data_IF_574906456713
#
_entry.id   IF_574906456713
#
_cell.length_a   1.000
_cell.length_b   1.000
_cell.length_c   1.000
_cell.angle_alpha   90.00
_cell.angle_beta   90.00
_cell.angle_gamma   90.00
#
_symmetry.space_group_name_H-M   'P 1'
#
loop_
_entity.id
_entity.type
_entity.pdbx_description
1 polymer ?
#
# COMPACT_ATOMS: atom_id res chain seq x y z
N UNK A 1 21.48 -6.40 0.55
CA UNK A 1 20.67 -5.20 0.50
C UNK A 1 20.85 -4.66 -1.24
N UNK A 2 19.49 -5.54 -2.32
CA UNK A 2 19.85 -5.08 -3.59
C UNK A 2 17.84 -5.67 -4.17
N UNK A 3 17.04 -5.07 -3.63
CA UNK A 3 15.77 -5.62 -3.46
C UNK A 3 14.98 -5.49 -4.84
N UNK A 4 15.65 -6.58 -5.94
CA UNK A 4 15.35 -6.13 -7.52
C UNK A 4 13.80 -7.32 -7.25
N UNK A 5 12.95 -5.74 -7.64
CA UNK A 5 11.32 -7.16 -7.84
C UNK A 5 11.37 -8.06 -9.24
N UNK A 6 11.26 -9.31 -9.14
CA UNK A 6 11.24 -9.87 -10.24
C UNK A 6 9.77 -10.11 -10.40
N UNK A 7 9.53 -9.49 -11.70
CA UNK A 7 7.99 -9.67 -11.76
C UNK A 7 8.05 -9.96 -13.82
N UNK A 8 7.36 -11.03 -13.71
CA UNK A 8 7.46 -11.30 -15.16
C UNK A 8 5.86 -11.76 -15.63
N UNK A 9 5.02 -11.90 -15.33
CA UNK A 9 4.04 -12.03 -15.41
C UNK A 9 3.09 -11.01 -16.09
N UNK A 10 2.52 -11.73 -17.39
CA UNK A 10 1.66 -10.93 -18.16
C UNK A 10 0.36 -10.75 -17.63
N UNK A 11 -0.36 -11.56 -16.79
CA UNK A 11 -1.52 -11.30 -16.03
C UNK A 11 -1.51 -10.36 -14.83
N UNK A 12 -2.70 -9.97 -14.38
CA UNK A 12 -2.94 -9.28 -12.97
C UNK A 12 -3.01 -10.07 -11.74
N UNK A 13 -3.35 -11.19 -12.12
CA UNK A 13 -3.32 -11.81 -10.90
C UNK A 13 -2.29 -12.80 -10.57
N UNK A 14 -1.50 -13.19 -11.84
CA UNK A 14 0.00 -14.31 -11.88
C UNK A 14 0.87 -13.27 -11.39
N UNK A 15 0.96 -11.67 -11.62
CA UNK A 15 1.26 -10.42 -10.93
C UNK A 15 1.18 -10.10 -9.29
N UNK A 16 0.24 -10.35 -8.99
CA UNK A 16 0.26 -10.69 -7.59
C UNK A 16 0.27 -11.52 -6.87
N UNK A 17 0.59 -12.97 -7.62
CA UNK A 17 0.90 -14.11 -7.00
C UNK A 17 2.74 -13.95 -7.38
N UNK A 18 3.22 -13.72 -7.69
CA UNK A 18 4.92 -12.97 -7.81
C UNK A 18 5.17 -12.50 -7.20
N UNK A 19 4.33 -11.30 -7.06
CA UNK A 19 4.74 -10.08 -6.00
C UNK A 19 4.55 -10.01 -4.55
N UNK A 20 3.78 -10.78 -3.86
CA UNK A 20 3.31 -11.15 -2.95
C UNK A 20 4.47 -11.58 -2.11
N UNK A 21 5.00 -12.85 -1.94
CA UNK A 21 5.72 -13.52 -1.65
C UNK A 21 7.19 -12.71 -1.12
N UNK A 22 7.32 -11.53 -2.07
CA UNK A 22 8.91 -10.60 -2.31
C UNK A 22 8.20 -9.38 -1.52
N UNK A 23 7.20 -8.79 -1.04
CA UNK A 23 6.51 -8.32 -0.51
C UNK A 23 6.95 -8.85 1.29
N UNK A 24 6.42 -10.04 1.81
CA UNK A 24 6.36 -10.38 2.71
C UNK A 24 7.99 -10.92 3.29
N UNK A 25 8.93 -10.59 2.14
CA UNK A 25 10.45 -11.07 2.63
C UNK A 25 10.80 -9.75 2.39
N UNK A 26 10.09 -8.64 1.98
CA UNK A 26 11.02 -7.44 2.22
C UNK A 26 10.54 -6.62 3.16
N UNK A 27 9.22 -7.46 4.33
CA UNK A 27 8.58 -6.93 5.38
C UNK A 27 8.78 -7.37 6.56
N UNK A 28 9.55 -8.77 6.40
CA UNK A 28 9.57 -10.30 7.72
C UNK A 28 10.47 -9.27 8.32
N UNK A 29 11.51 -8.76 8.52
CA UNK A 29 12.69 -8.54 9.37
C UNK A 29 12.88 -7.08 9.39
N UNK A 30 12.26 -6.18 9.14
CA UNK A 30 12.12 -4.94 9.72
C UNK A 30 10.68 -4.48 10.88
N UNK A 31 11.28 -3.86 11.86
CA UNK A 31 10.48 -3.82 12.74
C UNK A 31 9.79 -2.51 12.91
N UNK A 32 10.16 -1.63 11.86
CA UNK A 32 9.43 -0.11 11.66
C UNK A 32 8.26 -0.24 10.57
N UNK A 33 7.33 -0.02 10.85
CA UNK A 33 6.14 0.25 10.38
C UNK A 33 6.16 1.15 9.28
N UNK A 34 7.18 2.61 9.29
CA UNK A 34 6.80 3.30 8.10
C UNK A 34 7.58 3.26 7.35
N UNK A 35 8.82 1.92 7.76
CA UNK A 35 9.67 1.30 6.60
C UNK A 35 8.94 0.60 5.40
N UNK A 36 7.68 -0.69 6.18
CA UNK A 36 7.60 -1.24 5.45
C UNK A 36 6.03 -0.97 4.58
N UNK A 37 5.17 -0.08 5.81
CA UNK A 37 4.79 0.51 4.53
C UNK A 37 5.13 1.19 3.26
N UNK A 38 6.12 2.28 3.24
CA UNK A 38 6.84 2.69 2.64
C UNK A 38 7.19 1.97 1.31
N UNK A 39 8.12 0.76 1.36
CA UNK A 39 8.81 -0.06 0.56
C UNK A 39 7.20 -1.38 0.37
N UNK A 40 6.17 -1.24 1.02
CA UNK A 40 4.98 -2.40 0.37
C UNK A 40 4.74 -1.01 -0.83
N UNK A 41 4.44 0.36 -0.61
CA UNK A 41 3.93 1.13 -1.50
C UNK A 41 4.26 1.46 -2.90
N UNK A 42 5.80 0.93 -2.45
CA UNK A 42 7.09 1.03 -3.48
C UNK A 42 6.82 -0.40 -4.11
N UNK A 43 6.96 -1.29 -3.93
CA UNK A 43 6.82 -2.22 -4.69
C UNK A 43 5.60 -2.61 -5.33
N UNK A 44 4.56 -2.36 -5.01
CA UNK A 44 3.55 -2.19 -5.73
C UNK A 44 3.30 -1.11 -6.64
N UNK A 45 3.90 -0.10 -6.72
CA UNK A 45 3.93 0.86 -7.65
C UNK A 45 4.60 0.51 -8.73
N UNK A 46 6.00 -0.09 -8.55
CA UNK A 46 6.88 -1.10 -10.02
C UNK A 46 6.25 -1.81 -10.42
N UNK A 47 5.71 -2.67 -9.22
CA UNK A 47 4.88 -3.83 -10.01
C UNK A 47 3.89 -3.37 -11.15
N UNK A 48 3.01 -2.58 -10.93
CA UNK A 48 1.51 -2.06 -11.72
C UNK A 48 1.30 -0.86 -11.90
N UNK A 49 2.73 0.31 -11.94
CA UNK A 49 2.58 1.17 -12.31
C UNK A 49 1.08 2.08 -11.93
N UNK A 50 0.46 2.01 -11.12
CA UNK A 50 -0.86 2.51 -10.63
C UNK A 50 -0.70 3.79 -10.58
N UNK A 51 -1.22 4.62 -11.15
CA UNK A 51 -1.53 6.35 -10.60
C UNK A 51 -1.50 6.70 -8.74
N UNK A 52 -1.97 6.45 -8.18
CA UNK A 52 -1.92 6.33 -6.62
C UNK A 52 -1.92 4.97 -5.60
N UNK A 53 -0.63 4.47 -5.05
CA UNK A 53 -1.03 3.99 -4.01
C UNK A 53 -0.30 4.22 -2.59
N UNK A 54 -0.82 3.89 -1.57
CA UNK A 54 -0.59 4.22 -0.31
C UNK A 54 -1.49 3.58 0.70
N UNK A 55 -1.47 4.11 2.37
CA UNK A 55 -2.12 3.68 3.01
C UNK A 55 -2.55 5.33 4.15
N UNK A 56 -3.73 4.92 4.77
CA UNK A 56 -4.04 5.55 5.54
C UNK A 56 -3.97 5.11 6.82
N UNK A 57 -4.36 5.49 8.44
CA UNK A 57 -3.91 4.79 8.97
C UNK A 57 -4.85 5.26 10.11
N UNK A 58 -5.42 4.71 10.71
CA UNK A 58 -6.73 5.27 11.83
C UNK A 58 -5.86 5.74 13.06
N UNK A 59 -5.90 6.98 13.53
CA UNK A 59 -5.63 7.90 14.03
C UNK A 59 -6.66 8.43 14.75
N UNK A 60 -7.43 7.90 15.93
CA UNK A 60 -8.39 9.03 17.11
C UNK A 60 -9.65 8.53 15.96
N UNK A 61 -10.16 9.24 15.58
CA UNK A 61 -11.68 9.05 14.81
C UNK A 61 -11.31 9.66 13.75
N UNK A 62 -10.07 9.61 13.13
CA UNK A 62 -9.93 9.95 12.06
C UNK A 62 -9.11 9.13 10.97
N UNK A 63 -8.45 8.81 9.35
CA UNK A 63 -7.87 7.97 8.45
C UNK A 63 -6.73 9.38 8.67
N UNK A 64 -5.86 9.21 8.93
CA UNK A 64 -4.67 9.85 8.48
C UNK A 64 -3.22 9.25 6.82
N UNK A 65 -3.38 10.03 6.76
CA UNK A 65 -2.18 10.00 5.57
C UNK A 65 -0.91 8.91 6.03
N UNK A 66 -0.66 8.11 5.26
CA UNK A 66 0.75 7.37 5.55
C UNK A 66 1.60 7.34 4.37
N UNK A 67 2.67 6.78 4.55
CA UNK A 67 3.47 6.53 3.08
C UNK A 67 2.48 5.56 1.92
N UNK A 68 3.20 6.70 0.99
CA UNK A 68 2.33 6.12 -0.53
C UNK A 68 3.32 6.82 -1.65
N UNK A 69 2.90 6.08 -2.72
CA UNK A 69 3.54 6.90 -4.36
C UNK A 69 2.51 7.50 -5.01
N UNK A 70 2.89 8.82 -5.23
CA UNK A 70 2.13 9.49 -6.48
C UNK A 70 2.08 11.03 -6.35
N UNK A 71 0.65 11.57 -6.75
CA UNK A 71 0.93 12.81 -5.97
C UNK A 71 0.35 13.16 -4.95
N UNK A 72 0.22 14.64 -4.32
CA UNK A 72 -0.10 14.80 -3.43
C UNK A 72 -2.13 14.54 -3.16
N UNK A 73 -2.39 13.75 -1.62
CA UNK A 73 -3.18 13.63 -1.52
C UNK A 73 -4.29 14.09 -0.50
N UNK A 74 -5.56 13.29 0.16
CA UNK A 74 -5.75 14.29 1.23
C UNK A 74 -4.94 13.69 2.68
N UNK A 75 -4.51 14.79 3.60
CA UNK A 75 -3.85 14.29 4.49
C UNK A 75 -5.00 14.07 5.72
N UNK A 76 -6.27 13.84 6.03
CA UNK A 76 -7.08 13.46 6.84
C UNK A 76 -8.17 13.33 6.27
N UNK A 77 -8.45 12.09 6.64
CA UNK A 77 -10.54 11.57 6.36
C UNK A 77 -10.98 10.82 7.39
N UNK A 78 -12.76 11.57 7.69
CA UNK A 78 -14.00 10.87 8.48
C UNK A 78 -13.95 9.67 7.72
N UNK A 79 -14.35 8.89 9.11
CA UNK A 79 -15.07 8.01 9.00
C UNK A 79 -16.60 8.19 8.04
N UNK A 80 -16.69 7.22 7.36
CA UNK A 80 -17.82 6.78 6.11
C UNK A 80 -17.82 8.12 5.10
N UNK A 81 -16.49 9.17 5.08
CA UNK A 81 -16.21 9.78 4.70
C UNK A 81 -15.46 9.32 2.80
N UNK A 82 -16.20 9.99 1.60
CA UNK A 82 -15.08 9.23 0.56
C UNK A 82 -15.03 7.88 0.39
N UNK A 83 -14.39 7.49 -0.90
CA UNK A 83 -14.36 6.28 -0.41
C UNK A 83 -13.24 5.06 0.55
N UNK A 84 -11.92 5.77 0.89
CA UNK A 84 -11.21 5.41 1.42
C UNK A 84 -12.16 5.34 3.35
N UNK A 85 -13.15 6.37 3.63
CA UNK A 85 -13.76 6.55 4.72
C UNK A 85 -14.98 5.45 4.50
N UNK A 86 -15.36 5.34 3.71
CA UNK A 86 -16.81 4.35 3.49
C UNK A 86 -15.86 2.84 3.53
N UNK A 87 -15.08 2.52 2.85
CA UNK A 87 -14.13 1.47 3.22
C UNK A 87 -14.25 1.01 4.75
N UNK A 88 -13.11 1.89 5.72
CA UNK A 88 -13.07 1.90 6.64
C UNK A 88 -14.48 1.69 7.76
N UNK A 89 -15.38 2.45 7.15
CA UNK A 89 -16.70 1.89 7.43
C UNK A 89 -17.62 0.97 7.59
N UNK A 90 -17.47 0.17 6.50
CA UNK A 90 -18.17 -0.87 6.12
C UNK A 90 -16.95 -2.11 6.44
N UNK A 91 -16.17 -1.65 6.42
CA UNK A 91 -14.92 -3.36 6.82
C UNK A 91 -15.30 -4.18 5.59
N UNK A 92 -15.20 -3.70 4.15
CA UNK A 92 -15.52 -4.24 2.66
C UNK A 92 -14.38 -3.56 1.57
N UNK A 93 -13.99 -4.50 0.82
CA UNK A 93 -12.91 -4.25 -0.56
C UNK A 93 -13.97 -4.19 -1.62
#
# INVERSE_FOLDING_TARGET
>A
MAENLFITADTKAARYAELLPQIEALTAEEPDLTANLANTAAALRQAFGFFWVGFYLVKGDELVLGPFQGPIACTRIRKGRGVCGTSWAEART
#
